data_IF_309229087179
#
_entry.id   IF_309229087179
#
_cell.length_a   1.000
_cell.length_b   1.000
_cell.length_c   1.000
_cell.angle_alpha   90.00
_cell.angle_beta   90.00
_cell.angle_gamma   90.00
#
_symmetry.space_group_name_H-M   'P 1'
#
loop_
_entity.id
_entity.type
_entity.pdbx_description
1 polymer ?
#
# COMPACT_ATOMS: atom_id res chain seq x y z
N UNK A 1 17.70 9.86 27.33
CA UNK A 1 16.33 9.61 27.53
C UNK A 1 15.45 9.63 26.30
N UNK A 2 16.09 9.89 25.14
CA UNK A 2 14.57 10.36 23.77
C UNK A 2 14.30 9.09 22.72
N UNK A 3 15.02 7.80 23.10
CA UNK A 3 14.84 6.79 22.21
C UNK A 3 13.32 5.90 22.66
N UNK A 4 13.68 5.49 24.20
CA UNK A 4 12.58 5.30 24.80
C UNK A 4 10.97 5.06 24.73
N UNK A 5 10.70 6.97 24.75
CA UNK A 5 9.67 7.67 24.52
C UNK A 5 9.05 7.46 23.43
N UNK A 6 10.15 7.09 21.92
CA UNK A 6 9.75 7.35 20.71
C UNK A 6 9.26 5.54 20.96
N UNK A 7 9.93 4.86 21.33
CA UNK A 7 9.80 3.39 21.03
C UNK A 7 7.87 2.83 21.62
N UNK A 8 7.94 3.35 22.82
CA UNK A 8 6.80 3.27 23.76
C UNK A 8 5.48 4.12 22.67
N UNK A 9 5.58 5.02 22.11
CA UNK A 9 4.81 5.75 21.11
C UNK A 9 4.60 4.94 20.27
N UNK A 10 5.02 4.14 19.34
CA UNK A 10 5.66 3.04 18.12
C UNK A 10 4.36 2.00 18.66
N UNK A 11 4.91 1.36 19.62
CA UNK A 11 3.77 0.20 20.36
C UNK A 11 2.47 0.84 20.62
N UNK A 12 2.19 1.92 21.16
CA UNK A 12 1.12 2.46 21.32
C UNK A 12 0.17 2.66 19.93
N UNK A 13 0.69 2.94 19.30
CA UNK A 13 0.36 3.59 17.85
C UNK A 13 -0.25 1.92 17.18
N UNK A 14 1.30 0.96 17.25
CA UNK A 14 0.48 -0.47 16.44
C UNK A 14 -0.67 -1.22 17.18
N UNK A 15 -0.55 -1.10 18.84
CA UNK A 15 -1.98 -1.57 19.63
C UNK A 15 -2.95 -1.53 19.01
N UNK A 16 -3.16 0.28 18.83
CA UNK A 16 -4.50 0.72 18.12
C UNK A 16 -4.87 0.52 16.84
N UNK A 17 -3.32 0.46 16.08
CA UNK A 17 -3.59 0.12 14.45
C UNK A 17 -4.47 -1.21 14.26
N UNK A 18 -3.84 -2.06 15.47
CA UNK A 18 -4.31 -3.41 15.25
C UNK A 18 -5.88 -3.99 15.69
N UNK A 19 -6.05 -3.14 16.45
CA UNK A 19 -6.82 -2.95 17.34
C UNK A 19 -8.45 -2.28 16.48
N UNK A 20 -8.02 -1.28 15.62
CA UNK A 20 -8.41 -0.92 14.54
C UNK A 20 -9.21 -1.73 13.30
N UNK A 21 -7.75 -2.53 12.82
CA UNK A 21 -8.22 -3.76 12.19
C UNK A 21 -9.34 -4.86 12.31
N UNK A 22 -8.82 -4.97 13.86
CA UNK A 22 -9.70 -6.50 14.59
C UNK A 22 -10.96 -5.83 14.12
N UNK A 23 -11.35 -4.56 14.59
CA UNK A 23 -12.96 -4.18 14.73
C UNK A 23 -13.71 -4.11 13.35
N UNK A 24 -12.95 -4.44 12.38
CA UNK A 24 -13.23 -4.10 10.88
C UNK A 24 -14.17 -5.48 10.88
N UNK A 25 -15.78 -5.19 10.36
CA UNK A 25 -16.50 -6.34 9.65
C UNK A 25 -15.76 -6.69 8.19
N UNK A 26 -16.11 -8.03 7.56
CA UNK A 26 -16.24 -8.77 6.51
C UNK A 26 -15.53 -7.50 5.28
N UNK A 27 -16.98 -6.91 5.36
CA UNK A 27 -17.46 -5.81 4.51
C UNK A 27 -16.32 -4.84 4.42
N UNK A 28 -16.27 -4.43 5.79
CA UNK A 28 -15.48 -3.21 5.80
C UNK A 28 -13.38 -3.60 5.37
N UNK A 29 -13.13 -4.46 5.73
CA UNK A 29 -12.21 -5.16 5.05
C UNK A 29 -11.85 -4.85 4.19
N UNK A 30 -12.63 -5.50 3.28
CA UNK A 30 -12.75 -5.75 1.51
C UNK A 30 -12.76 -4.45 1.58
N UNK A 31 -13.54 -3.35 1.66
CA UNK A 31 -13.75 -2.39 1.27
C UNK A 31 -12.31 -1.33 1.82
N UNK A 32 -11.84 -2.05 2.40
CA UNK A 32 -10.17 -1.06 2.91
C UNK A 32 -9.27 -1.35 2.11
N UNK A 33 -9.21 -2.60 1.80
CA UNK A 33 -7.90 -3.41 0.77
C UNK A 33 -8.42 -3.29 -0.61
N UNK A 34 -9.67 -2.89 -1.32
CA UNK A 34 -9.76 -2.34 -2.55
C UNK A 34 -9.09 -1.15 -2.31
N UNK A 35 -9.91 -0.14 -1.20
CA UNK A 35 -9.07 1.69 -1.38
C UNK A 35 -7.47 1.38 -1.34
N UNK A 36 -6.80 0.12 -0.48
CA UNK A 36 -5.50 0.30 -0.78
C UNK A 36 -4.88 -0.09 -2.02
N UNK A 37 -5.64 -1.16 -2.74
CA UNK A 37 -5.21 -1.23 -3.90
C UNK A 37 -5.11 -0.55 -4.98
N UNK A 38 -6.16 0.04 -4.97
CA UNK A 38 -6.44 1.39 -5.63
C UNK A 38 -5.17 2.54 -5.61
N UNK A 39 -4.71 3.21 -4.35
CA UNK A 39 -3.75 4.20 -3.71
C UNK A 39 -2.46 2.89 -4.52
N UNK A 40 -2.21 1.87 -4.09
CA UNK A 40 -1.33 1.36 -4.66
C UNK A 40 -0.43 1.18 -6.30
N UNK A 41 -1.80 1.03 -6.44
CA UNK A 41 -1.42 1.06 -8.39
C UNK A 41 -1.63 2.24 -9.04
N UNK A 42 -2.31 3.55 -8.31
CA UNK A 42 -1.74 4.78 -8.62
C UNK A 42 -0.51 5.44 -8.51
N UNK A 43 0.03 5.18 -7.29
CA UNK A 43 1.64 4.92 -6.82
C UNK A 43 2.46 4.61 -8.05
N UNK A 44 2.21 3.30 -8.55
CA UNK A 44 3.07 2.72 -9.19
C UNK A 44 2.92 3.15 -10.37
N UNK A 45 2.08 3.43 -10.93
CA UNK A 45 1.60 4.18 -12.34
C UNK A 45 2.12 5.86 -12.80
N UNK A 46 2.32 6.04 -11.33
CA UNK A 46 2.88 7.47 -11.37
C UNK A 46 4.66 7.30 -11.54
N UNK A 47 5.05 6.05 -10.98
CA UNK A 47 6.32 5.91 -10.67
C UNK A 47 6.85 5.35 -12.30
N UNK A 48 6.17 4.82 -13.12
CA UNK A 48 6.22 4.59 -14.01
C UNK A 48 5.97 5.20 -15.75
N UNK A 49 5.01 6.75 -15.65
CA UNK A 49 5.06 7.47 -15.83
C UNK A 49 6.36 8.77 -15.93
N UNK A 50 6.75 8.37 -14.97
CA UNK A 50 8.77 9.44 -14.36
C UNK A 50 9.45 8.81 -15.11
N UNK A 51 9.65 7.46 -15.01
CA UNK A 51 10.29 6.47 -15.34
C UNK A 51 10.90 6.78 -16.80
N UNK A 52 9.25 6.62 -17.51
CA UNK A 52 9.22 5.91 -19.01
C UNK A 52 7.95 7.17 -19.39
N UNK A 53 8.74 8.09 -19.93
CA UNK A 53 7.49 9.54 -20.52
C UNK A 53 7.01 9.72 -21.51
N UNK A 54 7.66 8.13 -22.41
CA UNK A 54 7.37 7.94 -23.93
C UNK A 54 5.95 6.81 -23.56
N UNK A 55 6.00 5.98 -22.66
CA UNK A 55 5.05 4.97 -22.59
C UNK A 55 3.84 5.27 -23.36
N UNK A 56 2.64 4.65 -23.61
CA UNK A 56 1.58 4.68 -23.41
C UNK A 56 0.85 4.59 -21.94
N UNK A 57 -0.25 4.86 -22.20
CA UNK A 57 -1.21 4.12 -20.81
C UNK A 57 -1.37 2.80 -20.82
N UNK A 58 -1.56 2.31 -21.92
CA UNK A 58 -1.44 0.95 -22.14
C UNK A 58 -0.32 -0.04 -21.33
N UNK A 59 1.05 0.63 -21.94
CA UNK A 59 2.29 0.17 -21.31
C UNK A 59 2.41 0.50 -20.04
N UNK A 60 1.93 1.33 -19.49
CA UNK A 60 1.75 1.60 -17.95
C UNK A 60 0.83 0.66 -17.59
N UNK A 61 -0.14 0.69 -17.70
CA UNK A 61 -1.13 -0.29 -16.98
C UNK A 61 -0.63 -1.85 -16.80
N UNK A 62 0.07 -2.14 -17.85
CA UNK A 62 0.84 -3.68 -18.02
C UNK A 62 1.87 -3.63 -17.27
N UNK A 63 2.75 -2.44 -17.24
CA UNK A 63 3.86 -2.88 -16.29
C UNK A 63 3.48 -2.74 -14.29
N UNK A 64 2.42 -2.05 -14.28
CA UNK A 64 1.76 -2.08 -12.59
C UNK A 64 1.09 -3.80 -12.53
N UNK A 65 0.80 -4.28 -13.87
CA UNK A 65 -0.24 -5.43 -13.43
C UNK A 65 1.17 -6.65 -13.26
N UNK A 66 2.32 -6.49 -14.15
CA UNK A 66 3.42 -7.35 -14.14
C UNK A 66 4.29 -7.15 -12.38
N UNK A 67 4.02 -5.71 -12.29
CA UNK A 67 4.75 -5.40 -10.80
C UNK A 67 4.05 -5.86 -9.94
N UNK A 68 2.69 -5.74 -9.42
CA UNK A 68 2.13 -6.82 -8.83
C UNK A 68 1.36 -8.35 -8.65
N UNK A 69 1.77 -8.85 -10.41
CA UNK A 69 1.48 -10.39 -10.04
C UNK A 69 3.03 -11.02 -9.60
N UNK A 70 4.24 -10.35 -10.05
CA UNK A 70 5.97 -10.57 -9.32
C UNK A 70 5.99 -10.65 -8.15
N UNK A 71 5.50 -9.64 -7.48
CA UNK A 71 5.26 -9.07 -6.51
C UNK A 71 5.41 -10.22 -4.51
N UNK A 72 4.82 -11.31 -5.08
CA UNK A 72 5.27 -12.47 -4.55
C UNK A 72 6.07 -13.80 -4.07
N UNK A 73 7.07 -13.28 -5.49
CA UNK A 73 8.04 -14.38 -5.85
C UNK A 73 9.57 -14.14 -5.55
N UNK A 74 9.37 -13.03 -4.55
CA UNK A 74 10.44 -12.62 -4.34
C UNK A 74 11.10 -12.65 -2.36
#
# INVERSE_FOLDING_TARGET
MSSLAATAHELAARKRQVAICRAMTPQQRLAQGLRMNRTMRSLLATGFRDRHPTWTEAEVRRAVANRILHACTG
#
